data_IF_153949478308
#
_entry.id   IF_153949478308
#
_cell.length_a   1.000
_cell.length_b   1.000
_cell.length_c   1.000
_cell.angle_alpha   90.00
_cell.angle_beta   90.00
_cell.angle_gamma   90.00
#
_symmetry.space_group_name_H-M   'P 1'
#
loop_
_entity.id
_entity.type
_entity.pdbx_description
1 polymer ?
#
# COMPACT_ATOMS: atom_id res chain seq x y z
N UNK A 1 15.29 5.83 -7.26
CA UNK A 1 14.52 7.30 -8.01
C UNK A 1 14.04 8.02 -6.67
N UNK A 2 13.91 9.36 -6.77
CA UNK A 2 13.03 10.30 -5.71
C UNK A 2 11.56 9.42 -6.02
N UNK A 3 11.20 9.37 -4.30
CA UNK A 3 9.82 9.07 -4.43
C UNK A 3 8.92 10.42 -4.23
N UNK A 4 8.11 10.48 -4.84
CA UNK A 4 7.28 12.16 -4.99
C UNK A 4 6.38 12.06 -3.64
N UNK A 5 6.90 12.70 -2.69
CA UNK A 5 6.30 12.62 -1.53
C UNK A 5 5.13 13.82 -1.31
N UNK A 6 4.90 15.13 -2.17
CA UNK A 6 4.40 16.18 -2.48
C UNK A 6 3.12 15.61 -3.65
N UNK A 7 3.46 15.21 -4.68
CA UNK A 7 2.62 15.21 -5.35
C UNK A 7 1.55 14.80 -5.46
N UNK A 8 0.45 14.88 -4.69
CA UNK A 8 -1.04 14.32 -4.92
C UNK A 8 -1.79 13.31 -5.65
N UNK A 9 -1.13 13.46 -7.14
CA UNK A 9 -2.27 13.45 -8.10
C UNK A 9 -1.18 12.00 -8.65
N UNK A 10 0.21 11.46 -8.37
CA UNK A 10 0.90 10.38 -8.88
C UNK A 10 0.41 9.03 -7.93
N UNK A 11 0.28 8.21 -8.71
CA UNK A 11 0.34 6.94 -8.07
C UNK A 11 1.80 6.43 -8.10
N UNK A 12 2.16 5.72 -7.22
CA UNK A 12 3.56 4.58 -6.95
C UNK A 12 3.13 3.75 -7.10
N UNK A 13 3.95 2.60 -8.23
CA UNK A 13 3.90 1.28 -8.07
C UNK A 13 5.26 0.57 -7.83
N UNK A 14 6.19 1.18 -7.23
CA UNK A 14 7.15 0.86 -7.37
C UNK A 14 7.01 0.06 -5.58
N UNK A 15 7.61 -1.31 -5.53
CA UNK A 15 7.43 -2.38 -4.99
C UNK A 15 8.94 -2.10 -3.32
N UNK A 16 9.52 -1.48 -4.31
CA UNK A 16 10.98 -1.35 -3.09
C UNK A 16 10.20 -0.30 -1.88
N UNK A 17 9.53 0.35 -1.73
CA UNK A 17 8.80 0.92 -0.90
C UNK A 17 7.70 0.33 0.52
N UNK A 18 7.89 -0.64 -0.28
CA UNK A 18 6.77 -1.80 0.88
C UNK A 18 7.69 -2.46 1.80
N UNK A 19 6.86 -3.00 2.96
CA UNK A 19 7.74 -3.13 3.81
C UNK A 19 8.14 -4.51 3.15
N UNK A 20 9.61 -4.88 3.50
CA UNK A 20 9.88 -6.30 3.02
C UNK A 20 9.61 -7.73 2.72
N UNK A 21 8.20 -7.86 3.96
CA UNK A 21 7.48 -9.08 3.97
C UNK A 21 6.27 -9.11 2.65
N UNK A 22 5.81 -7.65 2.55
CA UNK A 22 4.64 -7.30 1.91
C UNK A 22 5.36 -7.38 0.55
N UNK A 23 6.69 -6.76 0.36
CA UNK A 23 7.14 -6.88 -1.40
C UNK A 23 7.46 -8.42 -1.58
N UNK A 24 7.97 -9.05 -1.00
CA UNK A 24 8.17 -10.49 -0.92
C UNK A 24 6.63 -11.18 -1.06
N UNK A 25 5.96 -11.45 -0.41
CA UNK A 25 4.88 -11.67 -0.64
C UNK A 25 4.32 -11.18 -1.78
N UNK A 26 3.90 -10.00 -2.27
CA UNK A 26 3.31 -9.59 -3.08
C UNK A 26 4.09 -9.90 -4.81
N UNK A 27 5.01 -10.20 -4.77
CA UNK A 27 6.19 -10.63 -5.51
C UNK A 27 6.12 -12.02 -5.98
N UNK A 28 5.51 -13.07 -4.78
CA UNK A 28 5.07 -14.13 -5.28
C UNK A 28 3.92 -14.28 -5.68
N UNK A 29 2.76 -13.10 -5.23
CA UNK A 29 1.25 -13.62 -5.79
C UNK A 29 1.66 -13.27 -7.22
N UNK A 30 2.14 -12.51 -8.03
CA UNK A 30 2.59 -11.76 -9.10
C UNK A 30 2.90 -12.73 -9.59
N UNK A 31 3.82 -13.33 -9.29
CA UNK A 31 4.37 -14.75 -10.03
C UNK A 31 3.37 -16.02 -10.13
N UNK A 32 2.53 -16.17 -8.96
CA UNK A 32 1.47 -16.89 -9.37
C UNK A 32 -0.09 -16.74 -10.24
N UNK A 33 0.00 -15.58 -9.99
CA UNK A 33 -0.97 -15.18 -11.35
C UNK A 33 -0.67 -15.28 -12.18
N UNK A 34 0.33 -14.61 -12.48
CA UNK A 34 0.92 -14.75 -14.13
C UNK A 34 1.25 -16.46 -14.36
N UNK A 35 1.60 -17.55 -13.54
CA UNK A 35 1.45 -18.60 -13.95
C UNK A 35 0.23 -19.56 -14.39
N UNK A 36 -0.86 -19.00 -13.97
CA UNK A 36 -1.95 -19.00 -13.85
C UNK A 36 -2.77 -18.41 -15.12
N UNK A 37 -2.29 -17.86 -15.89
CA UNK A 37 -2.47 -16.53 -16.99
C UNK A 37 -3.78 -15.48 -16.80
N UNK A 38 -3.51 -15.17 -15.37
CA UNK A 38 -4.74 -14.16 -14.79
C UNK A 38 -3.69 -12.65 -14.63
N UNK A 39 -4.07 -12.26 -15.74
CA UNK A 39 -3.43 -10.23 -16.27
C UNK A 39 -3.52 -9.46 -15.14
N UNK A 40 -3.13 -9.53 -13.96
CA UNK A 40 -2.87 -9.00 -12.63
C UNK A 40 -1.63 -8.08 -12.90
N UNK A 41 -1.56 -6.80 -12.44
CA UNK A 41 -1.09 -5.50 -12.18
C UNK A 41 -1.11 -4.90 -11.56
N UNK A 42 0.05 -4.16 -10.65
CA UNK A 42 -0.29 -3.36 -9.32
C UNK A 42 -0.32 -1.68 -9.95
N UNK A 43 -1.59 -1.58 -9.65
CA UNK A 43 -2.08 -0.22 -9.99
C UNK A 43 -1.89 0.75 -8.91
N UNK A 44 -1.72 0.73 -7.39
CA UNK A 44 -1.04 1.65 -6.57
C UNK A 44 -0.57 0.43 -5.79
N UNK A 45 0.87 0.98 -5.02
CA UNK A 45 1.77 0.24 -3.95
C UNK A 45 1.87 0.84 -3.07
N UNK A 46 3.00 1.62 -2.88
CA UNK A 46 3.20 2.97 -1.55
C UNK A 46 2.33 4.42 -1.92
N UNK A 47 1.39 4.76 -1.25
CA UNK A 47 0.98 6.32 -1.41
C UNK A 47 1.41 7.03 -0.81
N UNK A 48 1.58 8.08 -0.96
CA UNK A 48 2.08 9.09 0.48
C UNK A 48 0.83 9.84 0.91
N UNK A 49 1.04 10.65 2.27
CA UNK A 49 0.11 11.23 2.54
C UNK A 49 -0.69 12.38 1.96
N UNK A 50 0.16 13.05 1.49
CA UNK A 50 -0.22 13.98 0.85
C UNK A 50 -1.22 13.47 -0.55
N UNK A 51 -1.24 12.27 -1.34
CA UNK A 51 -2.01 11.71 -1.98
C UNK A 51 -3.36 11.28 -1.33
N UNK A 52 -3.14 10.56 0.00
CA UNK A 52 -4.05 10.31 0.58
C UNK A 52 -5.48 11.29 0.95
N UNK A 53 -4.87 12.84 1.88
CA UNK A 53 -5.45 13.54 1.68
C UNK A 53 -6.34 13.95 0.51
N UNK A 54 -5.27 14.03 -0.13
CA UNK A 54 -6.40 14.71 -1.63
C UNK A 54 -7.15 13.99 -2.04
N UNK A 55 -7.17 12.16 -2.06
CA UNK A 55 -8.55 11.33 -2.31
C UNK A 55 -9.66 11.43 -1.07
N UNK A 56 -8.79 11.84 -0.03
CA UNK A 56 -9.56 11.93 0.61
C UNK A 56 -11.02 13.24 1.04
N UNK A 57 -10.28 14.53 0.23
CA UNK A 57 -10.81 15.51 -0.37
C UNK A 57 -11.66 15.33 -1.28
N UNK A 58 -11.81 14.25 -2.27
CA UNK A 58 -12.80 14.26 -3.20
C UNK A 58 -14.40 13.87 -2.08
N UNK A 59 -15.38 14.46 -3.38
CA UNK A 59 -16.31 14.82 -2.91
C UNK A 59 -17.16 14.88 -1.35
N UNK A 60 -16.19 15.65 -0.88
CA UNK A 60 -16.16 15.91 0.14
C UNK A 60 -16.13 17.89 0.52
N UNK A 61 -14.86 17.89 -0.14
CA UNK A 61 -14.24 19.16 -0.03
C UNK A 61 -13.49 20.06 -1.50
N UNK A 62 -13.61 18.66 -2.28
CA UNK A 62 -13.26 18.38 -3.98
C UNK A 62 -14.12 18.59 -4.41
N UNK A 63 -14.00 18.72 -5.77
CA UNK A 63 -15.58 17.47 -6.69
C UNK A 63 -14.65 15.92 -7.08
N UNK A 64 -15.91 15.73 -7.40
CA UNK A 64 -15.33 14.28 -7.60
C UNK A 64 -16.28 13.16 -7.02
N UNK A 65 -16.02 11.85 -7.15
CA UNK A 65 -16.64 10.45 -6.20
C UNK A 65 -15.88 10.39 -5.12
N UNK A 66 -16.30 9.87 -3.83
CA UNK A 66 -15.94 9.78 -2.61
C UNK A 66 -14.88 8.29 -3.33
N UNK A 67 -13.73 8.24 -3.07
CA UNK A 67 -13.04 6.85 -3.37
C UNK A 67 -12.05 6.39 -2.25
N UNK A 68 -12.32 6.97 -0.63
CA UNK A 68 -11.84 6.66 0.34
C UNK A 68 -12.50 7.11 1.20
N UNK A 69 -12.19 6.79 2.28
CA UNK A 69 -13.12 6.89 3.59
C UNK A 69 -12.45 7.01 4.63
N UNK A 70 -10.80 7.04 4.45
CA UNK A 70 -9.69 7.36 5.46
C UNK A 70 -9.12 8.48 4.89
N UNK A 71 -8.95 9.41 6.16
CA UNK A 71 -7.90 10.50 5.98
C UNK A 71 -6.65 9.80 5.51
N UNK A 72 -5.55 10.80 5.44
CA UNK A 72 -4.24 10.08 5.92
C UNK A 72 -3.86 9.75 7.29
N UNK A 73 -2.67 8.74 6.76
CA UNK A 73 -2.64 8.24 7.94
C UNK A 73 -3.82 6.67 8.53
N UNK A 74 -4.38 6.71 7.53
CA UNK A 74 -5.91 5.76 7.67
C UNK A 74 -5.38 4.83 6.62
N UNK A 75 -4.46 4.44 6.35
CA UNK A 75 -4.38 3.60 4.68
C UNK A 75 -3.21 2.84 4.75
N UNK A 76 -3.30 1.62 4.59
CA UNK A 76 -2.08 0.73 4.74
C UNK A 76 -1.19 1.11 3.19
N UNK A 77 -1.57 1.87 2.68
CA UNK A 77 -0.56 2.05 1.43
C UNK A 77 0.31 3.13 1.68
N UNK A 78 0.10 3.84 2.75
CA UNK A 78 0.93 5.34 3.70
C UNK A 78 1.90 4.49 4.23
N UNK A 79 1.48 3.06 4.48
CA UNK A 79 2.70 2.14 5.45
C UNK A 79 3.61 1.36 4.68
N UNK A 80 3.38 0.95 3.33
CA UNK A 80 4.36 0.00 2.62
C UNK A 80 3.47 -1.37 3.02
N UNK A 81 1.99 -1.33 3.44
CA UNK A 81 1.36 -2.58 3.62
C UNK A 81 0.69 -3.10 2.86
N UNK A 82 0.21 -2.66 1.71
CA UNK A 82 -0.96 -3.09 0.86
C UNK A 82 -0.36 -2.42 -0.50
N UNK A 83 -1.41 -3.09 -1.65
CA UNK A 83 -1.54 -2.89 -2.71
C UNK A 83 -2.69 -2.77 -3.38
N UNK A 84 -3.46 -2.54 -4.45
CA UNK A 84 -4.17 -2.67 -5.23
C UNK A 84 -3.64 -3.45 -6.84
N UNK A 85 -4.50 -4.10 -6.73
CA UNK A 85 -4.21 -4.89 -8.66
C UNK A 85 -5.43 -4.57 -9.46
N UNK A 86 -5.20 -4.51 -10.99
CA UNK A 86 -5.84 -4.06 -11.66
C UNK A 86 -5.77 -5.67 -12.80
N UNK A 87 -6.94 -5.74 -13.99
CA UNK A 87 -6.61 -6.51 -14.77
C UNK A 87 -6.24 -5.72 -16.10
N UNK A 88 -5.09 -5.95 -16.82
CA UNK A 88 -4.66 -5.46 -17.84
C UNK A 88 -3.53 -4.23 -17.96
N UNK A 89 -2.69 -3.96 -18.53
CA UNK A 89 -1.54 -3.32 -18.10
C UNK A 89 -1.55 -1.66 -17.99
N UNK A 90 -0.50 -1.07 -17.92
CA UNK A 90 0.09 0.27 -17.86
C UNK A 90 -0.92 0.79 -19.16
N UNK A 91 -1.49 1.94 -19.33
CA UNK A 91 -2.10 2.69 -20.66
C UNK A 91 -3.25 2.27 -20.71
N UNK A 92 -3.59 1.07 -20.56
CA UNK A 92 -5.10 0.25 -20.81
C UNK A 92 -5.53 -1.04 -19.65
N UNK A 93 -5.90 -0.30 -18.31
CA UNK A 93 -6.28 -1.47 -17.26
C UNK A 93 -7.86 -1.16 -17.08
N UNK A 94 -8.59 -2.04 -16.63
CA UNK A 94 -9.65 -2.26 -15.42
C UNK A 94 -9.80 -2.81 -14.44
N UNK A 95 -11.26 -2.61 -13.74
CA UNK A 95 -11.30 -3.21 -12.34
C UNK A 95 -12.38 -4.53 -12.84
N UNK A 96 -13.22 -4.11 -14.03
CA UNK A 96 -13.88 -5.54 -14.04
C UNK A 96 -13.26 -6.76 -14.58
N UNK A 97 -14.24 -7.55 -13.91
CA UNK A 97 -13.45 -9.21 -14.44
C UNK A 97 -13.29 -9.45 -15.45
N UNK A 98 -12.10 -9.56 -16.28
CA UNK A 98 -11.98 -10.65 -17.65
C UNK A 98 -12.97 -11.64 -17.49
N UNK A 99 -13.05 -12.82 -16.58
CA UNK A 99 -13.52 -14.06 -15.82
C UNK A 99 -13.53 -14.07 -14.96
N UNK A 100 -15.25 -14.24 -14.50
CA UNK A 100 -15.98 -14.67 -13.45
C UNK A 100 -14.75 -15.81 -12.32
N UNK A 101 -14.15 -15.13 -11.19
CA UNK A 101 -13.41 -15.77 -10.52
C UNK A 101 -12.00 -15.30 -10.14
N UNK A 102 -11.29 -14.43 -11.21
CA UNK A 102 -10.06 -14.19 -11.18
C UNK A 102 -9.51 -13.26 -9.78
N UNK A 103 -10.42 -12.51 -9.19
CA UNK A 103 -10.57 -12.16 -7.75
C UNK A 103 -10.10 -12.80 -6.65
N UNK A 104 -11.42 -13.81 -6.90
CA UNK A 104 -11.39 -14.79 -5.67
C UNK A 104 -10.14 -15.69 -5.61
N UNK A 105 -9.44 -15.76 -6.63
CA UNK A 105 -8.19 -16.08 -7.14
C UNK A 105 -7.38 -15.87 -6.51
N UNK A 106 -6.89 -14.15 -6.56
CA UNK A 106 -6.19 -13.67 -6.27
C UNK A 106 -6.10 -13.55 -4.54
N UNK A 107 -7.37 -13.49 -4.24
CA UNK A 107 -7.53 -13.48 -2.82
C UNK A 107 -6.98 -14.87 -2.33
N UNK A 108 -7.41 -16.06 -2.87
CA UNK A 108 -6.27 -17.19 -2.00
C UNK A 108 -5.17 -17.43 -2.51
N UNK A 109 -4.89 -17.16 -3.52
CA UNK A 109 -2.59 -17.11 -3.33
C UNK A 109 -2.47 -15.81 -2.20
N UNK A 110 -3.02 -14.66 -2.11
CA UNK A 110 -2.79 -13.52 -1.07
C UNK A 110 -2.82 -14.29 0.11
N UNK A 111 -3.96 -14.97 0.56
CA UNK A 111 -3.99 -15.27 2.18
C UNK A 111 -2.98 -16.17 1.95
N UNK A 112 -3.01 -17.17 0.78
CA UNK A 112 -1.46 -18.53 1.10
C UNK A 112 -0.18 -17.64 1.41
N UNK A 113 -0.06 -16.64 0.72
CA UNK A 113 1.13 -15.67 0.97
C UNK A 113 1.30 -14.59 1.68
N UNK A 114 0.19 -14.76 3.24
CA UNK A 114 0.13 -14.08 4.25
C UNK A 114 -0.45 -12.80 4.57
N UNK A 115 -1.05 -12.85 3.11
CA UNK A 115 -1.77 -11.33 2.88
C UNK A 115 -3.89 -11.38 3.11
N UNK A 116 -4.00 -9.97 3.44
CA UNK A 116 -5.25 -10.21 3.77
C UNK A 116 -6.04 -9.56 2.75
N UNK A 117 -7.27 -9.89 1.78
CA UNK A 117 -8.20 -9.09 1.26
C UNK A 117 -8.98 -8.36 1.99
N UNK A 118 -9.87 -7.51 1.44
CA UNK A 118 -11.03 -6.57 1.91
C UNK A 118 -12.47 -7.00 1.36
N UNK A 119 -13.09 -7.32 2.05
CA UNK A 119 -14.63 -7.69 1.86
C UNK A 119 -15.30 -7.12 0.75
N UNK A 120 -15.02 -5.12 1.17
CA UNK A 120 -15.55 -4.05 0.86
C UNK A 120 -14.42 -3.54 -0.33
N UNK A 121 -13.21 -4.14 -0.77
CA UNK A 121 -12.62 -3.30 -1.89
C UNK A 121 -11.43 -4.38 -2.22
N UNK A 122 -12.34 -5.13 -3.24
CA UNK A 122 -12.36 -6.55 -4.06
C UNK A 122 -10.36 -6.54 -4.92
N UNK A 123 -10.11 -5.16 -4.90
CA UNK A 123 -8.52 -5.15 -5.77
C UNK A 123 -7.73 -5.40 -4.82
N UNK A 124 -7.95 -4.71 -3.50
CA UNK A 124 -6.77 -4.83 -2.30
C UNK A 124 -6.89 -6.40 -1.79
N UNK A 125 -5.26 -5.98 -1.57
CA UNK A 125 -4.58 -7.15 -0.32
C UNK A 125 -3.78 -6.13 0.43
N UNK A 126 -3.31 -6.65 1.52
CA UNK A 126 -2.87 -6.26 2.71
C UNK A 126 -2.26 -7.13 3.51
N UNK A 127 -1.03 -6.45 4.48
CA UNK A 127 -0.21 -7.17 5.52
C UNK A 127 -1.83 -7.18 6.37
N UNK A 128 -1.70 -8.85 7.02
CA UNK A 128 -2.32 -9.50 8.31
C UNK A 128 -1.65 -9.04 9.47
N UNK A 129 -2.77 -9.02 10.38
CA UNK A 129 -2.28 -9.15 11.94
C UNK A 129 -1.49 -7.89 12.45
N UNK A 130 -2.21 -6.61 12.25
CA UNK A 130 -2.28 -5.39 12.09
C UNK A 130 -3.73 -4.58 12.24
N UNK A 131 -3.35 -3.23 12.19
CA UNK A 131 -4.62 -2.39 12.34
C UNK A 131 -4.28 -0.99 11.96
N UNK A 132 -4.84 -0.11 11.32
CA UNK A 132 -4.26 1.32 11.03
C UNK A 132 -4.47 1.93 12.26
N UNK A 133 -4.90 1.61 13.53
CA UNK A 133 -5.27 2.30 14.48
C UNK A 133 -3.46 1.97 15.31
N UNK A 134 -3.10 0.73 15.08
CA UNK A 134 -1.47 0.43 15.67
C UNK A 134 -1.07 1.37 15.00
N UNK A 135 -0.76 0.98 13.58
CA UNK A 135 0.24 1.43 12.86
C UNK A 135 0.10 3.62 13.02
N UNK A 136 -1.07 3.85 13.25
CA UNK A 136 -1.08 5.34 13.57
C UNK A 136 -0.10 5.52 14.79
N UNK A 137 -0.48 4.35 16.02
CA UNK A 137 0.36 4.54 17.27
C UNK A 137 2.20 4.55 17.22
N UNK A 138 2.49 3.87 15.93
CA UNK A 138 3.56 3.78 15.85
C UNK A 138 4.21 2.17 15.76
N UNK A 139 2.70 1.33 16.28
CA UNK A 139 3.14 0.04 16.13
C UNK A 139 3.63 -0.80 15.09
N UNK A 140 4.51 -0.95 14.30
CA UNK A 140 5.05 -0.99 12.95
C UNK A 140 5.24 -2.75 12.80
N UNK A 141 5.04 -3.30 11.96
CA UNK A 141 5.22 -4.70 11.59
C UNK A 141 6.78 -4.55 12.40
N UNK A 142 7.30 -6.01 12.63
CA UNK A 142 9.03 -6.23 12.49
C UNK A 142 9.63 -6.48 11.19
N UNK A 143 10.45 -6.50 10.80
CA UNK A 143 11.59 -6.64 9.72
C UNK A 143 11.53 -5.97 8.70
N UNK A 144 11.29 -4.44 9.04
CA UNK A 144 11.83 -3.35 8.00
C UNK A 144 13.17 -3.18 7.57
N UNK A 145 13.71 -2.91 6.33
CA UNK A 145 14.54 -2.41 5.57
C UNK A 145 14.83 -1.40 6.25
N UNK A 146 16.01 -0.65 5.62
CA UNK A 146 16.57 0.76 5.59
C UNK A 146 15.93 1.56 4.27
N UNK A 147 15.25 0.96 3.29
CA UNK A 147 14.66 1.23 2.48
C UNK A 147 12.77 1.91 2.86
N UNK A 148 12.59 1.02 3.25
CA UNK A 148 10.91 0.78 3.49
C UNK A 148 11.06 2.25 4.82
N UNK A 149 11.90 1.79 6.04
CA UNK A 149 11.87 2.41 7.30
C UNK A 149 12.55 4.17 7.16
N UNK A 150 13.11 4.26 6.04
CA UNK A 150 13.64 5.54 5.13
C UNK A 150 12.70 6.60 4.32
N UNK A 151 11.88 5.83 3.88
CA UNK A 151 10.71 5.97 3.20
C UNK A 151 9.41 6.64 3.96
N UNK A 152 8.89 5.76 5.20
CA UNK A 152 8.13 6.21 5.94
C UNK A 152 8.68 7.29 6.99
N UNK A 153 10.05 7.47 7.37
CA UNK A 153 10.33 8.35 7.88
C UNK A 153 10.31 9.76 7.08
N UNK A 154 10.99 9.94 6.16
CA UNK A 154 10.32 10.67 5.13
C UNK A 154 8.92 11.32 5.01
N UNK A 155 8.19 10.55 4.89
CA UNK A 155 6.32 10.86 4.94
C UNK A 155 6.04 11.48 6.05
N UNK A 156 6.57 10.82 7.07
CA UNK A 156 6.39 11.49 8.22
C UNK A 156 7.19 12.96 8.36
N UNK A 157 8.23 12.92 8.02
CA UNK A 157 8.75 14.35 8.36
C UNK A 157 8.38 14.79 6.93
N UNK A 158 7.46 14.76 6.10
CA UNK A 158 7.32 15.88 5.36
C UNK A 158 6.04 16.36 5.64
N UNK A 159 5.07 15.53 6.61
CA UNK A 159 3.44 15.64 6.32
C UNK A 159 3.52 16.74 8.04
N UNK A 160 2.78 18.28 7.77
CA UNK A 160 2.13 19.27 8.47
C UNK A 160 1.23 19.32 8.57
N UNK A 161 0.13 18.49 8.22
CA UNK A 161 -1.41 18.56 8.04
C UNK A 161 -1.95 17.86 8.91
N UNK A 162 -3.17 17.84 9.18
CA UNK A 162 -4.32 16.83 10.22
C UNK A 162 -4.63 15.94 9.12
N UNK A 163 -4.89 14.41 9.76
CA UNK A 163 -4.45 14.20 10.52
C UNK A 163 -2.92 14.18 11.20
N UNK A 164 -2.66 14.10 12.88
CA UNK A 164 -1.12 13.95 12.77
C UNK A 164 -0.60 12.96 12.47
N UNK A 165 1.16 12.83 12.30
CA UNK A 165 1.50 11.92 11.46
C UNK A 165 1.60 11.07 12.77
N UNK A 166 2.22 9.33 12.12
CA UNK A 166 2.20 8.23 13.21
C UNK A 166 3.87 8.92 13.89
N UNK A 167 4.04 8.16 14.79
CA UNK A 167 5.21 8.43 15.54
C UNK A 167 6.66 7.40 14.54
N UNK A 168 7.34 8.32 14.50
CA UNK A 168 8.98 7.74 13.64
C UNK A 168 8.97 6.46 13.78
N UNK A 169 9.05 5.16 12.75
CA UNK A 169 9.56 3.84 12.82
C UNK A 169 10.97 4.06 13.82
N UNK A 170 11.26 3.47 14.91
CA UNK A 170 12.61 3.13 15.89
C UNK A 170 13.43 2.34 14.98
N UNK A 171 14.44 3.39 14.33
CA UNK A 171 15.35 3.25 13.81
C UNK A 171 16.05 1.38 14.67
N UNK A 172 15.98 0.23 13.75
CA UNK A 172 17.01 -1.34 14.51
C UNK A 172 17.86 -0.55 15.24
N UNK A 173 18.01 -0.82 16.15
CA UNK A 173 19.62 -0.21 16.91
C UNK A 173 20.81 -0.72 15.85
N UNK A 174 21.94 -0.49 15.60
CA UNK A 174 22.62 -1.21 14.51
C UNK A 174 23.32 -1.96 15.62
N UNK A 175 23.60 -3.13 15.62
CA UNK A 175 24.50 -3.52 16.68
C UNK A 175 25.86 -2.83 16.39
N UNK A 176 26.34 -2.50 17.97
CA UNK A 176 27.41 -1.88 18.18
C UNK A 176 28.57 -2.77 17.21
N UNK A 177 29.15 -2.25 16.69
CA UNK A 177 30.26 -2.73 15.95
C UNK A 177 31.41 -3.07 17.39
N UNK A 178 31.58 -4.28 17.34
CA UNK A 178 32.36 -4.87 17.98
C UNK A 178 33.91 -4.77 17.57
#
# INVERSE_FOLDING_TARGET
MTVDLVNPTARNTDLDLLHPVVRSAVGKVLKDLASEKIPLFVFEAWRSPARQHFLFAQGRTTPGPKVTFQDSWGSYHQYGLAVDLVFGGPGKWTWDEPKKGMWKRMHEIGRARGLMPLDFETPHIQLAGTSSAALREGRYPDGGDETWTGNLAMAISAWTKSPVSPPFPQVLDRPAVA
#
